data_IF_261008359348
#
_entry.id   IF_261008359348
#
_cell.length_a   1.000
_cell.length_b   1.000
_cell.length_c   1.000
_cell.angle_alpha   90.00
_cell.angle_beta   90.00
_cell.angle_gamma   90.00
#
_symmetry.space_group_name_H-M   'P 1'
#
loop_
_entity.id
_entity.type
_entity.pdbx_description
1 polymer ?
#
# COMPACT_ATOMS: atom_id res chain seq x y z
N UNK A 1 17.25 20.45 -11.74
CA UNK A 1 18.04 19.35 -11.89
C UNK A 1 16.49 18.48 -12.91
N UNK A 2 16.85 17.34 -13.90
CA UNK A 2 16.43 17.42 -15.23
C UNK A 2 15.94 15.52 -14.46
N UNK A 3 14.70 15.70 -14.10
CA UNK A 3 14.25 14.17 -13.56
C UNK A 3 13.86 13.30 -14.65
N UNK A 4 14.60 12.32 -14.68
CA UNK A 4 14.74 10.91 -15.77
C UNK A 4 13.42 10.01 -15.23
N UNK A 5 12.33 10.17 -15.93
CA UNK A 5 11.38 8.99 -15.22
C UNK A 5 11.17 7.80 -15.52
N UNK A 6 12.45 7.31 -17.05
CA UNK A 6 12.44 5.94 -17.19
C UNK A 6 13.55 5.56 -16.52
N UNK A 7 14.19 6.00 -15.01
CA UNK A 7 14.75 5.27 -14.17
C UNK A 7 14.11 4.81 -12.94
N UNK A 8 12.96 5.13 -12.88
CA UNK A 8 12.51 4.89 -11.21
C UNK A 8 12.07 3.12 -11.47
N UNK A 9 12.06 2.88 -9.96
CA UNK A 9 11.77 1.88 -9.71
C UNK A 9 10.22 1.72 -9.50
N UNK A 10 9.73 0.96 -9.90
CA UNK A 10 8.37 0.55 -9.33
C UNK A 10 7.75 1.56 -8.48
N UNK A 11 7.95 1.30 -7.33
CA UNK A 11 7.48 2.37 -6.59
C UNK A 11 7.66 3.82 -6.57
N UNK A 12 8.85 4.10 -7.27
CA UNK A 12 9.07 5.74 -7.40
C UNK A 12 8.54 6.39 -8.39
N UNK A 13 8.05 5.31 -9.63
CA UNK A 13 7.18 5.82 -10.53
C UNK A 13 5.85 5.53 -10.32
N UNK A 14 5.45 5.06 -9.58
CA UNK A 14 3.49 5.09 -8.86
C UNK A 14 3.87 6.35 -7.81
N UNK A 15 4.80 6.73 -7.24
CA UNK A 15 4.68 8.25 -6.52
C UNK A 15 5.00 9.14 -7.70
N UNK A 16 5.66 9.28 -8.85
CA UNK A 16 5.52 10.12 -9.83
C UNK A 16 4.52 10.21 -10.43
N UNK A 17 3.76 9.14 -10.80
CA UNK A 17 2.37 9.54 -11.50
C UNK A 17 1.49 9.82 -11.07
N UNK A 18 1.54 9.77 -9.37
CA UNK A 18 0.32 10.88 -8.50
C UNK A 18 0.67 11.65 -8.13
N UNK A 19 2.00 12.46 -8.85
CA UNK A 19 2.18 13.89 -8.30
C UNK A 19 3.36 14.08 -7.52
N UNK A 20 3.99 13.19 -6.36
CA UNK A 20 4.56 13.06 -5.40
C UNK A 20 6.14 13.33 -5.82
N UNK A 21 6.46 14.81 -4.90
CA UNK A 21 7.77 15.30 -5.73
C UNK A 21 8.52 15.34 -4.20
N UNK A 22 7.54 15.38 -3.19
CA UNK A 22 8.30 15.48 -1.66
C UNK A 22 7.36 14.11 -0.67
N UNK A 23 8.66 13.81 0.47
CA UNK A 23 7.76 12.73 1.12
C UNK A 23 6.29 13.34 2.01
N UNK A 24 5.94 14.56 2.13
CA UNK A 24 4.91 14.73 2.47
C UNK A 24 3.75 14.91 1.70
N UNK A 25 3.76 14.73 0.44
CA UNK A 25 2.74 14.17 -0.67
C UNK A 25 2.46 12.96 -0.47
N UNK A 26 2.89 12.25 0.32
CA UNK A 26 2.44 10.58 0.32
C UNK A 26 1.53 10.15 0.91
N UNK A 27 0.21 10.38 0.50
CA UNK A 27 -1.01 10.21 0.91
C UNK A 27 -1.68 8.80 0.34
N UNK A 28 -1.37 8.12 0.90
CA UNK A 28 -0.99 6.44 1.36
C UNK A 28 -2.86 6.17 0.54
N UNK A 29 -3.51 6.59 1.54
CA UNK A 29 -4.84 6.56 1.54
C UNK A 29 -5.92 7.17 0.31
N UNK A 30 -5.16 8.11 -0.05
CA UNK A 30 -5.62 8.59 -1.52
C UNK A 30 -5.43 7.80 -2.48
N UNK A 31 -3.99 7.55 -2.67
CA UNK A 31 -3.18 6.40 -3.40
C UNK A 31 -3.99 5.38 -3.51
N UNK A 32 -4.41 4.60 -2.84
CA UNK A 32 -5.28 3.22 -2.57
C UNK A 32 -6.28 3.65 -2.87
N UNK A 33 -7.57 4.92 -3.00
CA UNK A 33 -8.70 4.66 -3.65
C UNK A 33 -8.36 5.18 -5.04
N UNK A 34 -7.31 5.90 -5.48
CA UNK A 34 -7.17 5.74 -7.13
C UNK A 34 -7.12 4.46 -7.93
N UNK A 35 -5.98 3.90 -6.92
CA UNK A 35 -5.92 2.44 -7.34
C UNK A 35 -6.43 1.57 -7.16
N UNK A 36 -7.81 1.80 -6.45
CA UNK A 36 -9.08 0.99 -6.45
C UNK A 36 -9.05 -0.29 -5.54
N UNK A 37 -8.44 0.49 -4.53
CA UNK A 37 -8.43 -0.98 -3.14
C UNK A 37 -8.86 0.31 -1.64
N UNK A 38 -9.60 -0.74 -1.28
CA UNK A 38 -10.21 0.32 -0.20
C UNK A 38 -9.47 -0.21 1.24
N UNK A 39 -9.25 1.06 2.18
CA UNK A 39 -8.41 0.98 3.27
C UNK A 39 -9.06 0.96 4.26
N UNK A 40 -9.22 -0.02 5.66
CA UNK A 40 -9.68 -0.18 6.74
C UNK A 40 -8.76 -0.17 8.01
N UNK A 41 -8.78 1.26 8.94
CA UNK A 41 -8.31 1.11 10.36
C UNK A 41 -9.00 0.36 11.19
N UNK A 42 -8.94 -0.73 11.30
CA UNK A 42 -9.65 -1.79 12.66
C UNK A 42 -8.61 -2.63 13.85
N UNK A 43 -8.86 -2.86 14.52
CA UNK A 43 -8.20 -3.55 15.64
C UNK A 43 -8.02 -5.00 14.34
N UNK A 44 -6.55 -5.61 14.52
CA UNK A 44 -5.88 -6.78 13.97
C UNK A 44 -5.28 -7.42 15.27
N UNK A 45 -5.15 -8.93 15.08
CA UNK A 45 -5.02 -9.76 15.84
C UNK A 45 -3.15 -10.39 14.87
N UNK A 46 -2.04 -10.86 15.30
CA UNK A 46 -1.27 -11.10 14.63
C UNK A 46 -0.84 -10.85 13.49
N UNK A 47 -0.77 -9.62 13.37
CA UNK A 47 -0.67 -8.89 11.87
C UNK A 47 -0.91 -7.59 12.11
N UNK A 48 0.05 -6.97 11.13
CA UNK A 48 0.00 -5.16 11.33
C UNK A 48 -0.82 -4.84 10.36
N UNK A 49 -0.92 -5.62 9.20
CA UNK A 49 -2.03 -5.20 7.93
C UNK A 49 -2.31 -6.48 7.16
N UNK A 50 -3.05 -6.45 6.59
CA UNK A 50 -3.78 -7.32 5.25
C UNK A 50 -4.47 -6.97 4.40
N UNK A 51 -3.78 -7.66 2.82
CA UNK A 51 -5.13 -7.42 2.33
C UNK A 51 -5.58 -8.59 1.77
N UNK A 52 -6.67 -8.37 1.19
CA UNK A 52 -8.25 -9.32 0.62
C UNK A 52 -8.59 -8.94 -0.43
N UNK A 53 -8.35 -9.78 -1.53
CA UNK A 53 -8.59 -9.96 -2.71
C UNK A 53 -9.37 -10.73 -3.41
N UNK A 54 -10.60 -10.26 -3.72
CA UNK A 54 -11.86 -11.05 -4.61
C UNK A 54 -12.19 -10.77 -5.62
N UNK A 55 -12.02 -11.27 -6.93
CA UNK A 55 -11.97 -10.91 -7.96
C UNK A 55 -10.75 -9.84 -8.72
N UNK A 56 -11.36 -8.93 -8.34
CA UNK A 56 -10.93 -7.31 -9.48
C UNK A 56 -11.31 -6.11 -8.17
N UNK A 57 -11.17 -6.86 -7.03
CA UNK A 57 -11.74 -5.98 -5.83
C UNK A 57 -10.48 -6.03 -4.45
N UNK A 58 -10.24 -5.00 -3.56
CA UNK A 58 -9.35 -5.54 -2.76
C UNK A 58 -9.64 -4.76 -1.72
N UNK A 59 -9.52 -5.45 -0.32
CA UNK A 59 -9.33 -4.40 0.82
C UNK A 59 -8.40 -4.76 1.87
N UNK A 60 -7.92 -3.69 2.39
CA UNK A 60 -6.44 -3.50 2.72
C UNK A 60 -6.90 -3.02 4.26
N UNK A 61 -6.76 -4.20 5.38
CA UNK A 61 -6.98 -3.54 6.84
C UNK A 61 -5.82 -3.03 7.11
N UNK A 62 -5.72 -2.35 7.94
CA UNK A 62 -4.55 -1.79 8.60
C UNK A 62 -4.84 -1.80 10.72
N UNK A 63 -3.65 -2.26 11.46
CA UNK A 63 -3.80 -2.51 12.49
C UNK A 63 -4.15 -1.06 12.83
N UNK A 64 -5.27 -0.56 13.54
CA UNK A 64 -5.55 0.85 14.54
C UNK A 64 -4.65 0.10 15.49
N UNK A 65 -3.42 1.57 15.38
CA UNK A 65 -2.37 1.71 16.78
C UNK A 65 -1.65 3.05 16.13
N UNK A 66 -2.70 4.37 17.02
CA UNK A 66 -2.18 5.81 16.69
C UNK A 66 -1.12 6.00 17.61
N UNK A 67 -0.08 4.93 18.16
CA UNK A 67 0.95 4.87 18.99
C UNK A 67 2.20 4.97 17.98
N UNK A 68 1.74 4.34 16.63
CA UNK A 68 3.20 4.09 15.51
C UNK A 68 2.24 4.31 14.49
N UNK A 69 2.07 5.03 14.07
CA UNK A 69 1.94 5.82 12.66
C UNK A 69 3.13 5.35 11.51
N UNK A 70 4.21 5.38 11.89
CA UNK A 70 5.35 5.39 11.41
C UNK A 70 5.02 3.65 10.59
N UNK A 71 4.74 2.81 11.52
CA UNK A 71 4.40 1.57 11.34
C UNK A 71 2.61 0.56 10.47
N UNK A 72 1.91 1.98 10.79
CA UNK A 72 0.74 1.93 9.76
C UNK A 72 0.92 2.15 8.68
N UNK A 73 1.48 2.79 8.56
CA UNK A 73 1.96 4.13 7.28
C UNK A 73 2.70 3.16 6.14
N UNK A 74 3.85 2.26 7.01
CA UNK A 74 4.97 1.10 6.30
C UNK A 74 3.85 0.09 6.05
N UNK A 75 3.10 -0.66 6.70
CA UNK A 75 2.52 -1.45 6.51
C UNK A 75 1.50 -1.07 5.56
N UNK A 76 0.45 -0.52 5.38
CA UNK A 76 -0.63 0.14 4.08
C UNK A 76 0.57 0.10 2.75
N UNK A 77 1.56 1.07 2.99
CA UNK A 77 2.52 0.80 1.36
C UNK A 77 3.16 -0.51 1.42
N UNK A 78 2.96 -1.28 1.96
CA UNK A 78 3.82 -2.81 1.88
C UNK A 78 2.32 -3.48 1.01
N UNK A 79 1.37 -3.41 1.70
CA UNK A 79 0.15 -4.43 1.09
C UNK A 79 -0.64 -3.75 -0.29
N UNK A 80 -0.55 -1.97 -0.28
CA UNK A 80 -0.55 -1.16 -1.65
C UNK A 80 0.17 -2.09 -2.60
N UNK A 81 1.44 -2.14 -2.46
CA UNK A 81 2.69 -2.74 -3.39
C UNK A 81 2.07 -4.15 -3.79
N UNK A 82 1.70 -4.83 -2.96
CA UNK A 82 1.13 -6.61 -3.56
C UNK A 82 -0.50 -6.04 -4.08
N UNK A 83 -0.89 -5.23 -3.69
CA UNK A 83 -2.36 -5.13 -4.80
C UNK A 83 -1.83 -4.65 -5.77
N UNK A 84 -0.85 -3.86 -6.25
CA UNK A 84 -0.42 -3.06 -7.43
C UNK A 84 0.20 -4.39 -8.34
N UNK A 85 0.94 -5.59 -7.69
CA UNK A 85 1.75 -6.61 -8.54
C UNK A 85 1.01 -7.48 -8.90
N UNK A 86 0.03 -8.14 -7.91
CA UNK A 86 -0.65 -8.91 -7.90
C UNK A 86 -2.31 -9.07 -8.16
N UNK A 87 -2.59 -7.70 -8.32
CA UNK A 87 -4.02 -7.40 -8.65
C UNK A 87 -4.62 -8.68 -9.26
N UNK A 88 -4.27 -8.80 -10.83
CA UNK A 88 -4.23 -10.06 -11.60
C UNK A 88 -4.15 -11.49 -10.89
N UNK A 89 -3.29 -11.96 -10.46
CA UNK A 89 -2.60 -13.05 -9.99
C UNK A 89 -3.54 -13.91 -8.90
N UNK A 90 -4.82 -14.25 -8.99
CA UNK A 90 -5.52 -14.56 -7.82
C UNK A 90 -5.20 -14.69 -6.28
N UNK A 91 -5.59 -13.68 -5.34
CA UNK A 91 -5.61 -14.13 -4.31
C UNK A 91 -3.83 -14.33 -3.36
N UNK A 92 -3.87 -13.18 -3.15
CA UNK A 92 -2.17 -13.23 -2.47
C UNK A 92 -3.32 -12.92 -1.00
N UNK A 93 -2.88 -14.25 0.27
CA UNK A 93 -3.25 -13.81 1.28
C UNK A 93 -1.79 -13.66 1.87
N UNK A 94 -1.43 -12.63 2.20
CA UNK A 94 -0.13 -11.86 3.13
C UNK A 94 -0.49 -12.38 4.70
N UNK A 95 0.83 -13.13 4.69
CA UNK A 95 1.21 -13.55 6.28
C UNK A 95 2.06 -12.28 6.56
N UNK A 96 2.05 -12.12 8.19
CA UNK A 96 3.55 -11.74 9.01
C UNK A 96 4.55 -12.02 8.56
N UNK A 97 5.22 -12.89 7.98
CA UNK A 97 6.59 -13.00 7.32
C UNK A 97 6.68 -12.00 6.40
N UNK A 98 5.86 -11.58 5.63
CA UNK A 98 5.88 -11.36 4.38
C UNK A 98 6.76 -9.40 4.79
N UNK A 99 6.53 -9.12 6.41
CA UNK A 99 6.64 -7.40 6.90
C UNK A 99 8.37 -7.65 7.56
N UNK A 100 9.01 -8.68 7.27
CA UNK A 100 10.10 -8.61 8.20
C UNK A 100 11.05 -7.75 7.52
#
# INVERSE_FOLDING_TARGET
MRIDPTAFSPGEALLWRHGVVEPEHIELDAIAAVEGVAVRYRPLSGCEARLVVVDDRGIISVRDNAANIGRQRFSLAHELAHWMRDRHSGGALCSSDDIS
#
